data_IF_772597773369
#
_entry.id   IF_772597773369
#
_cell.length_a   1.000
_cell.length_b   1.000
_cell.length_c   1.000
_cell.angle_alpha   90.00
_cell.angle_beta   90.00
_cell.angle_gamma   90.00
#
_symmetry.space_group_name_H-M   'P 1'
#
loop_
_entity.id
_entity.type
_entity.pdbx_description
1 polymer ?
#
# COMPACT_ATOMS: atom_id res chain seq x y z
N UNK A 1 -16.71 12.71 22.62
CA UNK A 1 -14.82 12.39 21.76
C UNK A 1 -14.46 11.29 22.31
N UNK A 2 -13.59 10.67 21.62
CA UNK A 2 -12.67 10.04 22.32
C UNK A 2 -11.34 10.02 21.29
N UNK A 3 -10.11 9.54 21.40
CA UNK A 3 -8.81 9.85 21.14
C UNK A 3 -8.19 8.22 21.33
N UNK A 4 -7.37 8.00 20.89
CA UNK A 4 -6.62 6.88 20.84
C UNK A 4 -4.94 6.91 20.57
N UNK A 5 -3.92 6.32 21.37
CA UNK A 5 -2.76 6.64 21.39
C UNK A 5 -2.00 5.29 21.53
N UNK A 6 -0.71 4.96 21.53
CA UNK A 6 -0.28 3.82 21.89
C UNK A 6 0.30 4.04 23.52
N UNK A 7 0.23 2.84 24.06
CA UNK A 7 0.10 2.90 25.86
C UNK A 7 1.01 2.80 25.87
N UNK A 8 1.91 4.33 26.14
CA UNK A 8 3.18 4.66 26.53
C UNK A 8 2.93 6.02 27.11
N UNK A 9 2.95 6.37 28.07
CA UNK A 9 3.38 7.81 28.57
C UNK A 9 3.63 9.24 27.25
N UNK A 10 4.76 9.00 26.45
CA UNK A 10 5.20 9.96 25.21
C UNK A 10 4.11 9.83 24.85
N UNK A 11 3.11 8.87 24.02
CA UNK A 11 2.26 9.32 22.61
C UNK A 11 0.92 9.62 23.67
N UNK A 12 0.81 9.53 25.04
CA UNK A 12 -0.33 10.19 26.08
C UNK A 12 -0.17 11.40 26.21
N UNK A 13 1.22 11.90 25.96
CA UNK A 13 1.01 13.17 26.25
C UNK A 13 1.34 14.45 25.67
N UNK A 14 1.36 14.01 24.05
CA UNK A 14 1.20 14.53 22.51
C UNK A 14 -0.30 14.40 22.20
N UNK A 15 -0.93 13.24 22.41
CA UNK A 15 -2.31 13.16 21.81
C UNK A 15 -3.64 13.06 22.77
N UNK A 16 -3.23 13.30 24.02
CA UNK A 16 -4.33 13.62 25.62
C UNK A 16 -4.79 14.93 24.66
N UNK A 17 -5.85 15.49 24.68
CA UNK A 17 -6.33 16.74 24.47
C UNK A 17 -7.89 17.00 25.49
N UNK A 18 -7.92 17.82 25.74
CA UNK A 18 -8.93 18.77 26.74
C UNK A 18 -10.13 18.42 26.23
N UNK A 19 -11.34 18.14 27.00
CA UNK A 19 -12.94 17.59 26.02
C UNK A 19 -12.91 16.11 25.72
N UNK A 20 -11.61 15.59 25.14
CA UNK A 20 -11.73 14.47 24.41
C UNK A 20 -10.84 13.30 25.91
N UNK A 21 -11.99 12.21 25.39
CA UNK A 21 -11.71 10.94 26.29
C UNK A 21 -10.41 10.26 25.99
N UNK A 22 -8.99 9.78 26.74
CA UNK A 22 -8.58 9.43 26.47
C UNK A 22 -8.47 7.84 26.31
N UNK A 23 -8.21 6.75 25.37
CA UNK A 23 -8.03 5.76 25.32
C UNK A 23 -6.51 5.07 24.94
N UNK A 24 -6.53 3.77 24.87
CA UNK A 24 -4.99 3.25 24.48
C UNK A 24 -5.51 2.33 23.59
N UNK A 25 -4.47 2.03 23.19
CA UNK A 25 -3.86 0.68 21.80
C UNK A 25 -2.75 -0.24 22.31
N UNK A 26 -2.75 -1.54 22.31
CA UNK A 26 -1.79 -2.47 22.04
C UNK A 26 -2.39 -3.84 22.19
N UNK A 27 -1.35 -4.71 21.61
CA UNK A 27 -1.31 -6.39 21.30
C UNK A 27 -1.34 -7.25 22.45
N UNK A 28 -1.84 -8.70 22.37
CA UNK A 28 -2.29 -9.66 23.12
C UNK A 28 -0.41 -9.39 24.17
N UNK A 29 -0.76 -9.61 25.27
CA UNK A 29 0.58 -9.26 26.66
C UNK A 29 -0.07 -9.88 27.57
N UNK A 30 1.56 -10.01 28.56
CA UNK A 30 1.25 -10.43 29.85
C UNK A 30 0.19 -9.61 30.60
N UNK A 31 -0.51 -10.43 32.23
CA UNK A 31 -1.20 -9.28 32.62
C UNK A 31 -0.87 -7.95 32.99
N UNK A 32 0.64 -8.58 33.98
CA UNK A 32 1.02 -7.27 34.30
C UNK A 32 1.82 -6.33 33.11
N UNK A 33 1.68 -6.66 31.82
CA UNK A 33 1.91 -5.49 30.69
C UNK A 33 0.46 -4.70 30.66
N UNK A 34 -0.61 -5.55 30.96
CA UNK A 34 -2.26 -4.67 31.11
C UNK A 34 -2.37 -4.03 32.04
N UNK A 35 -2.15 -4.21 33.58
CA UNK A 35 -1.86 -3.66 34.50
C UNK A 35 -1.23 -2.42 34.35
N UNK A 36 -0.16 -2.22 33.80
CA UNK A 36 0.89 -0.91 33.46
C UNK A 36 0.30 -0.23 32.44
N UNK A 37 -0.18 -1.04 31.32
CA UNK A 37 -1.11 0.31 30.19
C UNK A 37 -2.59 0.92 30.48
N UNK A 38 -3.09 0.21 31.58
CA UNK A 38 -4.28 0.89 32.02
C UNK A 38 -3.41 1.53 33.59
N UNK A 39 -2.77 1.56 34.18
CA UNK A 39 -2.51 2.26 35.03
C UNK A 39 -1.72 3.79 34.26
N UNK A 40 -0.98 4.17 32.74
CA UNK A 40 -0.81 5.02 32.23
C UNK A 40 -1.55 5.80 31.78
N UNK A 41 -2.97 4.61 31.27
CA UNK A 41 -4.40 5.33 30.68
C UNK A 41 -4.46 6.21 31.89
N UNK A 42 -4.75 5.68 33.36
CA UNK A 42 -5.71 6.54 34.15
C UNK A 42 -4.78 8.12 34.83
N UNK A 43 -3.18 8.12 34.22
CA UNK A 43 -2.31 9.29 34.68
C UNK A 43 -3.55 9.98 33.97
N UNK A 44 -3.87 9.84 32.55
CA UNK A 44 -4.12 11.00 31.86
C UNK A 44 -6.20 11.11 32.11
N UNK A 45 -6.71 9.94 32.16
CA UNK A 45 -8.26 9.44 32.46
C UNK A 45 -8.01 8.78 33.84
N UNK A 46 -8.31 10.01 35.03
CA UNK A 46 -7.84 9.47 36.49
C UNK A 46 -9.28 8.70 36.99
N UNK A 47 -10.64 9.06 35.82
CA UNK A 47 -11.87 8.28 36.16
C UNK A 47 -12.08 7.92 34.98
N UNK A 48 -13.02 6.93 35.12
CA UNK A 48 -14.48 6.59 33.80
C UNK A 48 -13.93 4.78 33.18
N UNK A 49 -14.25 4.57 31.88
CA UNK A 49 -13.59 3.17 31.47
C UNK A 49 -12.27 3.07 31.62
N UNK A 50 -12.00 1.53 31.45
CA UNK A 50 -10.58 0.96 30.70
C UNK A 50 -11.17 0.96 29.42
N UNK A 51 -10.06 1.54 28.56
CA UNK A 51 -10.53 1.21 27.16
C UNK A 51 -8.88 0.66 26.41
N UNK A 52 -9.08 -0.42 25.99
CA UNK A 52 -8.27 -0.71 24.82
C UNK A 52 -8.60 -0.44 22.85
N UNK A 53 -8.67 1.14 22.48
CA UNK A 53 -9.25 1.07 21.42
C UNK A 53 -8.53 0.00 20.44
N UNK A 54 -7.70 -0.59 20.29
CA UNK A 54 -7.09 -1.52 19.16
C UNK A 54 -6.26 -2.38 19.76
N UNK A 55 -7.07 -3.86 20.04
CA UNK A 55 -6.77 -5.02 20.67
C UNK A 55 -6.15 -5.59 19.36
N UNK A 56 -4.63 -5.87 19.10
CA UNK A 56 -4.40 -6.36 17.68
C UNK A 56 -4.42 -7.85 18.00
N UNK A 57 -5.28 -8.45 17.39
CA UNK A 57 -5.20 -10.35 17.02
C UNK A 57 -3.99 -10.77 15.96
N UNK A 58 -3.64 -9.49 15.15
CA UNK A 58 -3.00 -10.39 14.63
C UNK A 58 -2.02 -9.28 13.61
N UNK A 59 -1.20 -8.84 12.21
CA UNK A 59 -0.84 -7.63 11.84
C UNK A 59 -0.73 -7.13 10.71
N UNK A 60 -0.29 -6.49 9.68
CA UNK A 60 -0.82 -6.07 8.36
C UNK A 60 0.76 -7.10 7.89
N UNK A 61 1.04 -7.48 6.79
CA UNK A 61 1.96 -7.70 5.90
C UNK A 61 2.36 -7.05 5.19
N UNK A 62 3.95 -7.09 4.86
CA UNK A 62 4.64 -5.90 3.92
C UNK A 62 5.24 -7.06 2.56
N UNK A 63 5.30 -6.67 1.53
CA UNK A 63 5.70 -6.99 -0.09
C UNK A 63 6.85 -7.25 0.97
N UNK A 64 7.68 -8.39 0.04
CA UNK A 64 9.05 -9.14 0.52
C UNK A 64 9.02 -9.81 2.06
N UNK A 65 8.30 -9.49 2.77
CA UNK A 65 7.84 -10.02 4.57
C UNK A 65 7.75 -11.50 4.55
N UNK A 66 8.89 -12.23 5.05
CA UNK A 66 8.82 -13.99 4.66
C UNK A 66 8.04 -14.69 6.04
N UNK A 67 7.92 -13.52 7.30
CA UNK A 67 7.61 -14.10 8.23
C UNK A 67 7.09 -13.06 9.20
N UNK A 68 6.15 -13.36 10.04
CA UNK A 68 5.43 -12.41 10.80
C UNK A 68 5.77 -12.97 12.25
N UNK A 69 5.79 -12.38 12.83
CA UNK A 69 5.60 -12.85 15.09
C UNK A 69 4.27 -12.42 15.19
N UNK A 70 3.56 -13.31 15.19
CA UNK A 70 2.08 -13.04 15.44
C UNK A 70 1.67 -13.94 16.93
N UNK A 71 0.60 -12.74 17.93
CA UNK A 71 0.50 -13.82 19.02
C UNK A 71 -0.28 -14.99 18.48
N UNK A 72 -0.57 -16.11 19.70
CA UNK A 72 -0.84 -16.86 19.29
C UNK A 72 -2.70 -16.93 19.96
N UNK A 73 -3.63 -18.05 19.48
CA UNK A 73 -4.85 -17.64 19.94
C UNK A 73 -4.98 -17.47 21.30
N UNK A 74 -4.08 -18.64 22.17
CA UNK A 74 -4.19 -18.73 23.75
C UNK A 74 -3.83 -17.45 24.24
N UNK A 75 -2.66 -16.37 23.58
CA UNK A 75 -2.09 -15.41 24.11
C UNK A 75 -3.20 -14.17 23.91
N UNK A 76 -3.74 -13.75 22.72
CA UNK A 76 -5.25 -13.26 22.52
C UNK A 76 -6.11 -13.43 23.60
N UNK A 77 -6.51 -14.48 24.16
CA UNK A 77 -7.74 -14.92 24.97
C UNK A 77 -7.55 -14.82 26.21
N UNK A 78 -6.28 -14.80 26.71
CA UNK A 78 -5.92 -14.40 27.78
C UNK A 78 -5.78 -13.16 28.17
N UNK A 79 -5.48 -12.07 27.39
CA UNK A 79 -5.42 -11.01 27.24
C UNK A 79 -6.53 -10.38 27.34
N UNK A 80 -7.75 -11.06 26.20
CA UNK A 80 -8.87 -10.63 26.24
C UNK A 80 -9.72 -10.72 27.47
N UNK A 81 -9.94 -12.43 27.97
CA UNK A 81 -10.21 -12.52 29.90
C UNK A 81 -9.53 -11.73 30.40
N UNK A 82 -8.61 -11.08 30.38
CA UNK A 82 -8.06 -10.08 31.90
C UNK A 82 -8.61 -8.73 31.67
N UNK A 83 -8.60 -8.38 30.51
CA UNK A 83 -8.85 -6.98 30.43
C UNK A 83 -10.46 -6.96 30.46
N UNK A 84 -11.33 -7.91 30.38
CA UNK A 84 -12.78 -8.29 30.84
C UNK A 84 -12.69 -8.32 32.32
N UNK A 85 -12.09 -8.98 32.91
CA UNK A 85 -12.32 -9.48 34.27
C UNK A 85 -11.94 -7.91 34.85
N UNK A 86 -11.22 -7.09 34.06
CA UNK A 86 -10.99 -5.36 34.54
C UNK A 86 -11.75 -4.73 34.98
N UNK A 87 -12.83 -4.93 34.20
CA UNK A 87 -14.22 -4.21 33.28
C UNK A 87 -13.88 -3.45 32.58
N UNK A 88 -12.66 -3.43 31.87
CA UNK A 88 -12.23 -3.02 30.75
C UNK A 88 -13.27 -2.82 29.36
N UNK A 89 -13.33 -2.21 28.65
CA UNK A 89 -13.91 -2.17 27.30
C UNK A 89 -12.67 -2.18 26.53
N UNK A 90 -12.77 -3.16 25.24
CA UNK A 90 -11.56 -3.29 23.99
C UNK A 90 -12.50 -3.84 22.38
N UNK A 91 -11.45 -3.47 21.57
CA UNK A 91 -12.22 -3.32 20.00
C UNK A 91 -10.91 -4.47 19.87
N UNK A 92 -11.33 -5.53 18.50
CA UNK A 92 -10.59 -5.78 18.59
C UNK A 92 -10.00 -5.51 16.76
N UNK A 93 -8.62 -5.20 16.63
CA UNK A 93 -8.26 -4.08 15.32
C UNK A 93 -7.26 -5.41 14.43
N UNK A 94 -7.71 -5.73 14.06
CA UNK A 94 -8.71 -5.95 13.51
C UNK A 94 -9.76 -7.59 13.27
N UNK A 95 -11.22 -7.63 13.20
CA UNK A 95 -11.80 -8.29 13.98
C UNK A 95 -12.00 -8.98 12.30
N UNK A 96 -12.03 -8.11 11.26
CA UNK A 96 -11.79 -8.59 10.14
C UNK A 96 -11.10 -7.33 9.13
N UNK A 97 -10.31 -8.14 8.73
CA UNK A 97 -9.23 -6.90 7.99
C UNK A 97 -9.73 -6.72 6.26
N UNK A 98 -9.57 -7.50 5.40
CA UNK A 98 -10.31 -7.78 4.04
C UNK A 98 -9.29 -7.44 2.90
N UNK A 99 -9.53 -6.39 2.35
CA UNK A 99 -8.59 -6.35 0.89
C UNK A 99 -8.47 -4.54 0.82
N UNK A 100 -7.05 -4.31 0.18
CA UNK A 100 -6.58 -3.27 0.21
C UNK A 100 -6.70 -2.86 -1.91
N UNK A 101 -7.63 -3.47 -2.06
CA UNK A 101 -8.42 -2.97 -3.39
C UNK A 101 -7.22 -1.84 -4.24
N UNK A 102 -7.57 -1.97 -5.86
CA UNK A 102 -6.69 -1.09 -6.37
C UNK A 102 -5.44 -0.44 -5.51
N UNK A 103 -5.24 1.06 -5.53
CA UNK A 103 -4.10 1.46 -4.97
C UNK A 103 -4.22 2.36 -3.47
N UNK A 104 -4.97 1.54 -2.56
CA UNK A 104 -5.64 1.97 -1.92
C UNK A 104 -4.23 1.19 -0.34
N UNK A 105 -3.33 0.57 -0.95
CA UNK A 105 -2.61 0.02 0.23
C UNK A 105 -1.77 1.41 0.99
N UNK A 106 -1.49 1.45 1.96
CA UNK A 106 -0.47 1.83 2.58
C UNK A 106 1.16 1.57 2.54
N UNK A 107 2.40 2.29 3.06
CA UNK A 107 3.72 1.22 3.15
C UNK A 107 4.13 2.12 4.67
N UNK A 108 4.92 1.34 4.83
CA UNK A 108 6.01 1.17 5.77
C UNK A 108 7.39 1.61 5.06
N UNK A 109 8.03 2.06 6.10
CA UNK A 109 9.52 2.91 5.12
C UNK A 109 10.15 1.66 4.80
N UNK A 110 10.26 0.26 4.85
CA UNK A 110 11.13 -0.46 4.51
C UNK A 110 10.13 -1.14 2.73
N UNK A 111 8.75 -0.92 2.86
CA UNK A 111 7.92 -1.77 1.53
C UNK A 111 6.69 -1.31 1.83
N UNK A 112 5.97 -1.58 0.82
CA UNK A 112 4.43 -1.60 0.36
C UNK A 112 3.78 -2.61 1.08
N UNK A 113 2.63 -2.30 1.72
CA UNK A 113 2.05 -3.13 2.48
C UNK A 113 1.19 -3.90 1.41
N UNK A 114 0.70 -4.89 1.63
CA UNK A 114 0.12 -5.74 0.82
C UNK A 114 -1.33 -5.69 0.48
N UNK A 115 -1.87 -5.99 -0.86
CA UNK A 115 -3.17 -5.95 -1.41
C UNK A 115 -3.83 -6.98 -0.07
N UNK A 116 -3.78 -8.19 0.11
CA UNK A 116 -4.45 -8.83 1.27
C UNK A 116 -4.11 -7.83 2.68
N UNK A 117 -5.61 -7.78 3.01
CA UNK A 117 -5.58 -6.94 4.39
C UNK A 117 -6.43 -8.48 5.24
N UNK A 118 -5.54 -9.34 5.17
CA UNK A 118 -6.20 -10.45 6.15
C UNK A 118 -5.84 -9.91 7.67
N UNK A 119 -4.90 -9.62 8.21
CA UNK A 119 -4.51 -8.94 9.06
C UNK A 119 -4.21 -10.41 9.68
N UNK A 120 -4.33 -11.78 9.22
CA UNK A 120 -4.39 -12.82 10.81
C UNK A 120 -5.81 -12.77 11.45
N UNK A 121 -6.48 -11.78 10.49
CA UNK A 121 -7.86 -11.50 11.64
C UNK A 121 -8.64 -13.15 12.08
N UNK A 122 -9.51 -12.55 13.10
CA UNK A 122 -10.48 -13.57 13.35
C UNK A 122 -11.78 -13.77 12.07
N UNK A 123 -12.22 -13.03 11.18
CA UNK A 123 -12.37 -13.48 9.71
C UNK A 123 -11.22 -13.36 9.13
N UNK A 124 -11.30 -14.48 7.74
CA UNK A 124 -9.62 -13.77 7.10
C UNK A 124 -10.68 -12.99 6.14
N UNK A 125 -9.51 -12.32 4.99
CA UNK A 125 -10.00 -11.65 3.87
C UNK A 125 -11.10 -11.87 3.49
N UNK A 126 -11.32 -12.93 3.21
CA UNK A 126 -12.71 -13.62 2.48
C UNK A 126 -13.48 -13.81 3.13
N UNK A 127 -13.91 -13.37 4.56
CA UNK A 127 -14.39 -13.46 5.46
C UNK A 127 -14.93 -15.12 6.06
N UNK A 128 -14.25 -15.59 5.54
CA UNK A 128 -14.53 -17.30 6.33
C UNK A 128 -14.00 -17.35 7.83
N UNK A 129 -14.72 -17.78 8.43
CA UNK A 129 -14.64 -18.56 10.05
C UNK A 129 -13.41 -18.83 9.87
N UNK A 130 -12.21 -18.57 11.27
CA UNK A 130 -11.15 -19.02 11.12
C UNK A 130 -11.48 -20.03 12.99
N UNK A 131 -10.15 -20.67 13.18
CA UNK A 131 -10.18 -21.08 14.49
C UNK A 131 -10.19 -19.70 15.75
N UNK A 132 -9.40 -18.50 15.26
CA UNK A 132 -9.59 -17.61 16.49
C UNK A 132 -10.82 -16.84 16.47
N UNK A 133 -11.19 -16.93 15.33
CA UNK A 133 -12.92 -16.45 15.53
C UNK A 133 -13.87 -17.31 16.40
N UNK A 134 -13.64 -18.69 16.37
CA UNK A 134 -13.97 -20.09 16.70
C UNK A 134 -14.12 -19.55 18.88
N UNK A 135 -12.36 -19.54 18.78
CA UNK A 135 -12.30 -19.21 19.86
C UNK A 135 -12.92 -17.89 21.10
N UNK A 136 -13.06 -16.74 20.41
CA UNK A 136 -13.36 -15.47 20.85
C UNK A 136 -14.84 -15.78 20.95
N UNK A 137 -15.44 -16.49 20.16
CA UNK A 137 -17.12 -17.05 19.98
C UNK A 137 -17.68 -17.67 21.15
N UNK A 138 -17.03 -18.32 21.41
CA UNK A 138 -16.89 -19.76 22.78
C UNK A 138 -16.30 -19.15 23.83
N UNK A 139 -15.32 -18.17 23.80
CA UNK A 139 -15.11 -17.27 25.01
C UNK A 139 -16.50 -16.62 25.18
N UNK A 140 -16.94 -15.20 24.57
CA UNK A 140 -17.91 -14.70 24.52
C UNK A 140 -19.23 -15.49 25.20
N UNK A 141 -19.35 -16.60 24.15
CA UNK A 141 -20.53 -17.84 24.90
C UNK A 141 -20.14 -18.36 26.16
N UNK A 142 -18.90 -18.23 26.92
CA UNK A 142 -18.85 -18.81 28.42
C UNK A 142 -19.36 -17.53 29.19
N UNK A 143 -18.72 -16.36 28.96
CA UNK A 143 -19.40 -15.52 29.91
C UNK A 143 -20.61 -15.19 30.16
N UNK A 144 -21.45 -15.85 31.73
CA UNK A 144 -22.52 -15.85 32.09
C UNK A 144 -23.03 -14.21 31.89
N UNK A 145 -22.46 -13.15 32.52
CA UNK A 145 -22.93 -11.85 32.34
C UNK A 145 -22.90 -11.17 30.95
N UNK A 146 -22.69 -11.80 30.14
CA UNK A 146 -22.79 -11.21 28.53
C UNK A 146 -24.35 -11.09 28.06
N UNK A 147 -24.32 -10.09 27.98
CA UNK A 147 -25.98 -10.05 27.23
C UNK A 147 -26.22 -10.55 25.90
N UNK A 148 -25.21 -10.64 25.17
CA UNK A 148 -25.49 -10.88 23.77
C UNK A 148 -24.73 -12.27 23.41
N UNK A 149 -25.36 -13.36 23.73
CA UNK A 149 -24.66 -14.48 23.53
C UNK A 149 -24.13 -14.70 22.30
N UNK A 150 -23.47 -15.00 21.23
CA UNK A 150 -23.28 -15.44 20.01
C UNK A 150 -24.37 -16.34 19.64
N UNK A 151 -24.91 -15.91 18.20
CA UNK A 151 -26.28 -16.71 17.36
C UNK A 151 -25.47 -17.86 16.98
N UNK A 152 -25.59 -18.63 15.97
CA UNK A 152 -25.64 -19.78 14.97
C UNK A 152 -24.52 -18.92 13.84
N UNK A 153 -23.14 -19.88 13.63
CA UNK A 153 -22.39 -19.24 12.73
C UNK A 153 -22.36 -19.62 11.70
N UNK A 154 -22.86 -18.34 10.44
CA UNK A 154 -23.01 -18.22 9.09
C UNK A 154 -22.29 -19.12 8.29
N UNK A 155 -22.74 -20.13 6.89
CA UNK A 155 -22.01 -20.74 6.43
C UNK A 155 -20.80 -20.11 5.78
N UNK A 156 -19.49 -20.59 5.45
CA UNK A 156 -18.76 -19.55 4.17
C UNK A 156 -19.20 -19.55 3.48
N UNK A 157 -18.52 -18.72 2.39
CA UNK A 157 -18.83 -18.42 0.86
C UNK A 157 -18.23 -19.40 0.17
N UNK A 158 -18.56 -19.75 -0.72
CA UNK A 158 -18.69 -20.52 -1.75
C UNK A 158 -17.46 -20.45 -2.53
N UNK A 159 -16.49 -21.27 -3.00
CA UNK A 159 -15.12 -20.72 -3.74
C UNK A 159 -15.53 -21.97 -4.78
N UNK A 160 -14.90 -21.08 -6.08
CA UNK A 160 -14.61 -21.64 -7.39
C UNK A 160 -13.35 -21.45 -8.11
N UNK A 161 -12.46 -22.81 -8.50
CA UNK A 161 -11.32 -22.62 -8.98
C UNK A 161 -11.97 -22.54 -10.85
N UNK A 162 -12.16 -21.35 -11.28
CA UNK A 162 -12.31 -21.10 -12.54
C UNK A 162 -11.47 -21.44 -13.66
N UNK A 163 -10.47 -22.37 -13.30
CA UNK A 163 -9.09 -22.53 -14.25
C UNK A 163 -8.47 -21.84 -14.80
N UNK A 164 -8.12 -22.99 -15.74
CA UNK A 164 -6.73 -21.50 -16.21
C UNK A 164 -7.64 -20.26 -17.68
N UNK A 165 -7.05 -19.18 -17.79
CA UNK A 165 -7.53 -18.27 -18.57
C UNK A 165 -6.55 -17.52 -19.54
N UNK A 166 -6.73 -18.19 -20.91
CA UNK A 166 -5.13 -17.67 -21.98
C UNK A 166 -5.58 -16.14 -22.11
N UNK A 167 -4.26 -15.47 -21.89
CA UNK A 167 -4.35 -13.80 -22.21
C UNK A 167 -3.14 -13.64 -23.71
N UNK A 168 -3.91 -12.72 -24.22
CA UNK A 168 -3.14 -12.41 -25.43
C UNK A 168 -2.70 -11.02 -25.26
N UNK A 169 -1.43 -10.72 -25.90
CA UNK A 169 -0.74 -9.20 -25.39
C UNK A 169 -1.61 -8.37 -26.47
N UNK A 170 -1.85 -7.10 -25.97
CA UNK A 170 -2.61 -6.13 -26.77
C UNK A 170 -2.02 -5.15 -27.25
N UNK A 171 -1.18 -4.37 -26.61
CA UNK A 171 -0.34 -3.68 -27.19
C UNK A 171 1.10 -3.76 -25.97
N UNK A 172 2.29 -4.38 -26.50
CA UNK A 172 3.46 -3.88 -25.56
C UNK A 172 3.96 -2.51 -25.25
N UNK A 173 4.65 -2.22 -24.32
CA UNK A 173 5.27 -0.95 -24.04
C UNK A 173 6.08 -0.90 -25.30
N UNK A 174 5.83 0.03 -26.31
CA UNK A 174 6.86 0.96 -26.84
C UNK A 174 6.29 2.24 -27.98
N UNK A 175 6.92 1.97 -28.70
CA UNK A 175 6.40 3.36 -29.92
C UNK A 175 4.65 3.70 -30.00
N UNK A 176 3.93 2.47 -30.31
CA UNK A 176 2.62 3.07 -30.48
C UNK A 176 1.60 3.25 -29.43
N UNK A 177 2.55 2.69 -27.86
CA UNK A 177 2.35 3.12 -26.83
C UNK A 177 2.07 4.08 -26.51
N UNK A 178 3.49 4.62 -26.20
CA UNK A 178 3.96 6.10 -26.41
C UNK A 178 3.25 6.80 -26.59
N UNK A 179 3.38 7.09 -28.23
CA UNK A 179 2.27 7.70 -28.86
C UNK A 179 1.05 8.16 -28.60
N UNK A 180 0.21 7.03 -28.09
CA UNK A 180 -1.15 7.00 -27.38
C UNK A 180 -1.05 7.94 -26.21
N UNK A 181 -0.18 7.73 -25.12
CA UNK A 181 -0.43 8.31 -24.00
C UNK A 181 0.09 9.50 -23.96
N UNK A 182 0.85 10.23 -24.96
CA UNK A 182 1.15 11.38 -25.40
C UNK A 182 0.31 12.52 -25.98
N UNK A 183 -0.72 11.27 -26.84
CA UNK A 183 -2.24 12.06 -27.27
C UNK A 183 -2.59 12.58 -26.17
N UNK A 184 -2.80 11.94 -24.91
CA UNK A 184 -3.75 12.91 -23.54
C UNK A 184 -3.36 14.32 -23.40
N UNK A 185 -4.15 15.03 -23.49
CA UNK A 185 -4.56 16.57 -23.01
C UNK A 185 -3.76 16.88 -21.39
N UNK A 186 -3.78 15.75 -20.87
CA UNK A 186 -3.26 16.35 -19.13
C UNK A 186 -2.21 16.27 -19.30
N UNK A 187 -1.08 15.73 -20.08
CA UNK A 187 0.28 15.52 -19.68
C UNK A 187 0.56 17.25 -20.07
N UNK A 188 1.73 16.89 -18.58
CA UNK A 188 2.41 18.62 -18.37
C UNK A 188 3.59 18.28 -19.31
N UNK A 189 4.20 19.47 -19.09
CA UNK A 189 5.80 19.88 -19.92
C UNK A 189 6.24 20.51 -19.08
N UNK A 190 7.39 20.46 -18.20
CA UNK A 190 8.26 21.37 -17.16
C UNK A 190 9.52 21.08 -17.81
N UNK A 191 10.78 22.01 -17.21
CA UNK A 191 12.31 22.06 -17.42
C UNK A 191 12.62 20.63 -16.46
N UNK A 192 11.80 20.25 -15.28
CA UNK A 192 12.53 19.35 -14.44
C UNK A 192 11.36 18.62 -14.45
N UNK A 193 11.50 17.09 -13.82
CA UNK A 193 10.75 16.36 -13.44
C UNK A 193 9.74 16.91 -12.32
N UNK A 194 8.36 16.79 -12.27
CA UNK A 194 7.36 16.75 -11.08
C UNK A 194 6.79 15.58 -10.66
N UNK A 195 6.35 15.96 -9.25
CA UNK A 195 5.65 14.84 -8.48
C UNK A 195 4.73 14.87 -9.38
N UNK A 196 4.12 13.34 -8.44
CA UNK A 196 2.34 13.17 -8.68
C UNK A 196 1.31 13.86 -8.24
N UNK A 197 1.73 14.51 -7.12
CA UNK A 197 0.73 15.13 -6.37
C UNK A 197 0.81 16.62 -7.40
N UNK A 198 1.75 17.21 -8.34
CA UNK A 198 1.79 18.50 -9.01
C UNK A 198 1.15 18.33 -10.13
N UNK A 199 1.10 16.58 -10.23
CA UNK A 199 0.58 16.02 -12.00
C UNK A 199 -1.16 16.21 -11.35
N UNK A 200 -1.47 16.36 -10.06
CA UNK A 200 -2.87 16.01 -9.79
C UNK A 200 -3.20 14.37 -9.99
N UNK A 201 -2.56 13.59 -9.84
CA UNK A 201 -2.16 12.14 -10.27
C UNK A 201 -1.84 11.29 -9.13
N UNK A 202 -2.88 11.04 -8.01
CA UNK A 202 -2.42 10.48 -6.86
C UNK A 202 -1.95 9.26 -6.90
N UNK A 203 -2.51 8.44 -7.72
CA UNK A 203 -2.44 6.99 -7.46
C UNK A 203 -1.94 6.23 -8.86
N UNK A 204 -1.15 4.85 -8.92
CA UNK A 204 -0.87 4.07 -9.91
C UNK A 204 0.48 4.86 -10.74
N UNK A 205 0.33 5.21 -11.88
CA UNK A 205 1.28 5.32 -12.40
C UNK A 205 1.75 6.35 -13.20
N UNK A 206 2.80 7.11 -13.27
CA UNK A 206 3.32 8.29 -14.32
C UNK A 206 4.36 7.98 -15.21
N UNK A 207 4.13 8.51 -16.73
CA UNK A 207 4.99 8.18 -17.54
C UNK A 207 5.84 9.25 -17.93
N UNK A 208 7.27 9.61 -17.35
CA UNK A 208 8.20 10.67 -17.41
C UNK A 208 8.71 10.72 -19.16
N UNK A 209 8.79 11.33 -19.80
CA UNK A 209 9.22 11.23 -20.95
C UNK A 209 10.23 12.68 -21.29
N UNK A 210 11.28 12.22 -22.11
CA UNK A 210 12.49 13.14 -22.81
C UNK A 210 12.87 12.48 -23.39
N UNK A 211 13.64 13.62 -24.63
CA UNK A 211 14.22 13.06 -25.94
C UNK A 211 16.00 14.23 -25.68
N UNK A 212 16.73 13.26 -24.88
CA UNK A 212 17.95 13.63 -24.52
C UNK A 212 18.50 14.68 -25.42
N UNK A 213 19.61 15.38 -25.11
CA UNK A 213 19.65 17.14 -25.72
C UNK A 213 21.85 16.49 -25.80
N UNK A 214 21.92 15.05 -25.32
CA UNK A 214 23.16 14.76 -25.03
C UNK A 214 23.53 13.56 -25.13
N UNK A 215 24.48 12.43 -25.29
CA UNK A 215 24.29 11.08 -25.02
C UNK A 215 25.17 10.64 -23.59
N UNK A 216 25.48 9.70 -23.37
CA UNK A 216 26.04 8.92 -22.49
C UNK A 216 25.35 7.55 -21.98
N UNK A 217 26.07 7.08 -21.05
CA UNK A 217 26.26 6.00 -20.32
C UNK A 217 25.15 5.69 -18.54
N UNK A 218 25.31 6.17 -17.73
CA UNK A 218 24.92 6.49 -16.59
C UNK A 218 24.08 7.13 -15.68
N UNK A 219 22.68 6.36 -15.79
CA UNK A 219 21.51 7.16 -15.49
C UNK A 219 21.35 6.88 -14.18
N UNK A 220 21.63 8.46 -13.35
CA UNK A 220 21.01 8.56 -12.33
C UNK A 220 20.18 9.42 -11.76
N UNK A 221 19.31 8.59 -11.06
CA UNK A 221 17.59 9.38 -10.11
C UNK A 221 17.63 9.03 -8.62
N UNK A 222 18.69 10.21 -7.81
CA UNK A 222 19.02 10.47 -6.54
C UNK A 222 17.68 10.02 -5.51
N UNK A 223 15.91 10.66 -6.36
CA UNK A 223 15.47 10.40 -5.63
C UNK A 223 14.34 10.34 -6.50
N UNK A 224 13.50 9.03 -6.18
CA UNK A 224 12.48 8.52 -7.02
C UNK A 224 11.49 7.42 -5.82
N UNK A 225 10.28 8.09 -6.31
CA UNK A 225 9.51 7.22 -5.24
C UNK A 225 8.35 6.73 -5.98
N UNK A 226 8.10 5.21 -6.15
CA UNK A 226 9.06 3.99 -5.31
C UNK A 226 9.62 3.46 -6.40
N UNK A 227 9.34 2.97 -7.37
CA UNK A 227 9.77 2.03 -8.37
C UNK A 227 9.68 2.55 -9.81
N UNK A 228 10.37 2.25 -10.94
CA UNK A 228 10.79 3.39 -12.21
C UNK A 228 11.37 2.23 -13.03
N UNK A 229 10.69 2.26 -13.78
CA UNK A 229 10.89 1.34 -15.08
C UNK A 229 11.75 1.86 -16.21
N UNK A 230 12.83 1.54 -16.69
CA UNK A 230 13.31 2.34 -17.39
C UNK A 230 13.58 2.29 -18.74
N UNK A 231 13.44 2.99 -19.97
CA UNK A 231 13.49 2.36 -21.46
C UNK A 231 13.74 3.74 -22.25
N UNK A 232 15.07 2.93 -23.23
CA UNK A 232 15.66 3.80 -24.15
C UNK A 232 15.31 3.29 -25.46
N UNK A 233 14.36 4.47 -26.29
CA UNK A 233 13.93 3.87 -27.90
C UNK A 233 13.11 2.84 -27.44
N UNK A 234 12.54 2.72 -26.44
CA UNK A 234 11.67 1.82 -26.34
C UNK A 234 12.04 0.37 -26.00
N UNK A 235 13.41 0.31 -25.67
CA UNK A 235 14.16 -0.54 -24.89
C UNK A 235 14.40 -0.81 -23.77
N UNK A 236 13.78 -1.68 -23.46
CA UNK A 236 13.66 -1.40 -21.35
C UNK A 236 15.29 -2.10 -21.01
N UNK A 237 15.60 -0.90 -19.79
CA UNK A 237 17.23 -1.27 -19.42
C UNK A 237 17.24 -2.14 -17.82
N UNK A 238 15.99 -1.58 -17.66
CA UNK A 238 15.49 -2.26 -15.95
C UNK A 238 15.11 -1.33 -15.23
N UNK A 239 14.84 -1.46 -13.80
CA UNK A 239 14.62 -0.51 -13.16
C UNK A 239 15.12 -0.22 -11.48
N UNK A 240 14.89 1.11 -11.24
CA UNK A 240 15.23 1.81 -10.41
C UNK A 240 14.14 1.67 -8.87
N UNK A 241 14.84 1.66 -7.83
CA UNK A 241 14.13 1.21 -6.78
C UNK A 241 14.10 1.75 -5.36
N UNK A 242 13.04 2.53 -5.00
CA UNK A 242 13.60 3.57 -3.98
C UNK A 242 14.17 3.20 -2.62
N UNK A 243 13.50 2.08 -2.27
CA UNK A 243 13.56 0.86 -0.88
C UNK A 243 12.30 -0.10 -1.10
N UNK A 244 13.42 -1.17 -0.82
CA UNK A 244 12.55 -2.58 -0.67
C UNK A 244 13.72 -3.35 0.53
N UNK A 245 12.72 -3.34 1.59
CA UNK A 245 14.20 -3.80 2.43
C UNK A 245 15.03 -3.33 3.03
N UNK A 246 16.53 -3.99 2.43
CA UNK A 246 17.82 -3.68 2.41
C UNK A 246 18.36 -3.42 0.72
N UNK A 247 17.32 -3.17 -0.14
CA UNK A 247 17.52 -3.05 -1.58
C UNK A 247 17.07 -1.80 -2.25
N UNK A 248 18.06 -1.26 -2.48
CA UNK A 248 17.64 0.15 -3.15
C UNK A 248 18.83 0.84 -4.65
N UNK A 249 18.24 1.06 -5.75
CA UNK A 249 18.88 1.15 -6.99
C UNK A 249 18.28 2.56 -7.46
N UNK A 250 19.52 3.47 -7.34
CA UNK A 250 19.03 4.99 -7.93
C UNK A 250 19.53 5.49 -9.37
N UNK A 251 20.76 4.07 -9.72
CA UNK A 251 21.66 4.59 -10.62
C UNK A 251 21.41 2.99 -11.47
N UNK A 252 21.75 3.15 -13.11
CA UNK A 252 22.21 2.10 -13.74
C UNK A 252 23.02 2.47 -15.03
N UNK A 253 24.02 1.46 -15.84
CA UNK A 253 24.37 2.28 -16.64
C UNK A 253 23.08 1.53 -18.23
N UNK A 254 23.06 1.99 -19.08
CA UNK A 254 21.93 2.26 -19.71
C UNK A 254 22.84 1.90 -21.41
N UNK A 255 21.81 1.38 -22.27
CA UNK A 255 22.44 1.69 -23.75
C UNK A 255 21.69 2.30 -24.50
N UNK A 256 22.27 2.83 -25.89
CA UNK A 256 21.76 3.39 -26.89
C UNK A 256 21.09 4.85 -25.94
N UNK A 257 21.57 5.48 -25.05
CA UNK A 257 21.34 6.80 -24.88
C UNK A 257 22.54 7.88 -24.79
N UNK A 258 21.70 7.86 -26.88
CA UNK A 258 22.38 8.80 -27.90
C UNK A 258 21.89 10.53 -27.86
N UNK A 259 22.40 11.48 -28.35
CA UNK A 259 21.84 12.62 -28.30
C UNK A 259 20.55 11.95 -29.84
N UNK A 260 19.47 12.90 -29.27
CA UNK A 260 18.34 12.45 -29.65
C UNK A 260 17.61 11.37 -29.29
N UNK A 261 17.91 10.28 -28.60
CA UNK A 261 17.08 9.16 -27.97
C UNK A 261 16.14 9.24 -27.25
N UNK A 262 14.98 8.88 -27.21
CA UNK A 262 14.23 8.95 -26.35
C UNK A 262 14.08 8.22 -24.96
N UNK A 263 14.32 8.99 -23.74
CA UNK A 263 14.11 8.41 -22.31
C UNK A 263 12.35 8.14 -21.97
N UNK A 264 12.18 7.01 -21.26
CA UNK A 264 11.35 7.02 -21.06
C UNK A 264 10.80 6.52 -19.47
N UNK A 265 10.35 6.90 -18.37
CA UNK A 265 10.40 6.42 -16.97
C UNK A 265 9.22 6.04 -16.48
N UNK A 266 8.28 5.05 -16.57
CA UNK A 266 7.23 4.41 -15.94
C UNK A 266 7.27 4.28 -14.24
N UNK A 267 7.06 5.50 -13.59
CA UNK A 267 7.06 5.12 -12.39
C UNK A 267 6.02 4.92 -11.87
N UNK A 268 6.07 3.69 -10.51
CA UNK A 268 3.99 3.39 -10.12
C UNK A 268 4.88 3.88 -8.44
N UNK A 269 3.68 4.86 -8.00
CA UNK A 269 3.30 4.67 -6.69
C UNK A 269 2.68 3.76 -5.73
N UNK A 270 3.84 3.22 -4.75
CA UNK A 270 3.75 1.81 -4.43
C UNK A 270 2.69 1.70 -3.10
N UNK A 271 1.89 3.06 -3.05
CA UNK A 271 1.66 3.26 -1.80
C UNK A 271 2.41 4.27 -0.82
N UNK A 272 1.33 5.41 -0.23
CA UNK A 272 1.98 6.34 0.78
C UNK A 272 2.23 6.29 2.15
N UNK A 273 3.71 6.14 2.67
CA UNK A 273 3.66 5.61 3.93
C UNK A 273 2.50 6.54 4.75
N UNK A 274 2.29 5.29 5.96
CA UNK A 274 1.09 5.92 6.79
C UNK A 274 1.70 6.41 8.22
N UNK A 275 3.03 5.76 8.34
CA UNK A 275 4.04 6.30 9.28
C UNK A 275 5.44 5.91 8.83
N UNK A 276 6.04 6.66 9.26
CA UNK A 276 6.30 8.24 10.53
C UNK A 276 5.19 10.05 9.36
N UNK A 277 5.51 9.82 8.57
CA UNK A 277 4.97 11.12 7.43
C UNK A 277 3.84 10.73 6.87
N UNK A 278 3.26 11.89 7.02
CA UNK A 278 1.69 12.58 5.84
C UNK A 278 2.38 12.54 4.69
N UNK A 279 3.59 13.34 4.47
CA UNK A 279 4.15 14.44 3.61
C UNK A 279 4.75 13.08 2.87
N UNK A 280 4.80 11.78 1.69
CA UNK A 280 5.82 11.46 0.97
C UNK A 280 5.11 11.48 -0.39
N UNK A 281 5.59 12.53 -0.66
CA UNK A 281 5.32 13.02 -2.09
C UNK A 281 6.13 11.01 -3.33
N UNK A 282 5.14 11.11 -4.32
CA UNK A 282 5.60 10.19 -5.33
C UNK A 282 5.87 11.17 -6.58
N UNK A 283 6.52 9.90 -7.45
CA UNK A 283 7.41 10.43 -8.65
C UNK A 283 8.75 10.51 -8.96
N UNK A 284 8.98 11.37 -9.78
CA UNK A 284 10.66 11.86 -9.72
C UNK A 284 10.86 13.29 -8.75
N UNK A 285 11.58 12.79 -7.83
CA UNK A 285 11.65 13.86 -7.02
C UNK A 285 12.85 14.93 -6.49
N UNK A 286 13.87 14.79 -7.87
CA UNK A 286 15.01 15.24 -8.11
C UNK A 286 15.53 15.13 -9.69
N UNK A 287 16.44 16.13 -10.01
CA UNK A 287 16.91 16.04 -11.14
C UNK A 287 17.69 14.71 -11.32
N UNK A 288 17.20 14.48 -12.74
CA UNK A 288 17.59 13.21 -13.53
C UNK A 288 18.76 13.13 -14.11
N UNK A 289 20.01 12.71 -13.74
CA UNK A 289 21.25 12.95 -14.81
C UNK A 289 21.94 11.78 -15.51
N UNK A 290 22.14 12.04 -16.84
CA UNK A 290 23.27 10.85 -17.64
C UNK A 290 25.14 11.52 -17.58
N UNK A 291 25.63 10.64 -17.05
CA UNK A 291 26.95 11.44 -16.87
C UNK A 291 27.06 12.50 -15.99
N UNK A 292 26.53 12.26 -15.32
CA UNK A 292 26.41 14.00 -13.92
C UNK A 292 25.68 14.92 -14.56
N UNK A 293 25.50 15.00 -16.00
CA UNK A 293 25.04 16.42 -16.96
C UNK A 293 22.99 15.88 -16.06
N UNK A 294 22.08 16.79 -16.30
CA UNK A 294 21.01 16.68 -15.76
C UNK A 294 20.27 17.17 -17.19
N UNK A 295 19.39 16.16 -17.04
CA UNK A 295 17.98 15.91 -18.21
C UNK A 295 17.14 16.43 -18.22
N UNK A 296 17.07 18.02 -19.29
CA UNK A 296 16.12 18.56 -19.10
C UNK A 296 14.69 18.32 -20.06
N UNK A 297 13.43 19.34 -20.07
CA UNK A 297 12.48 19.36 -20.69
C UNK A 297 11.94 17.61 -20.95
N UNK A 298 11.15 17.70 -19.60
CA UNK A 298 10.40 16.67 -19.42
C UNK A 298 8.70 16.97 -19.88
N UNK A 299 8.36 15.63 -20.28
CA UNK A 299 6.75 15.41 -20.67
C UNK A 299 6.37 14.29 -19.47
N UNK A 300 5.33 14.38 -19.15
CA UNK A 300 4.97 13.72 -18.03
C UNK A 300 3.37 13.51 -18.28
N UNK A 301 2.90 12.25 -17.57
CA UNK A 301 1.66 12.07 -17.78
C UNK A 301 1.05 11.00 -16.78
N UNK A 302 -0.24 11.40 -16.41
CA UNK A 302 -0.48 10.03 -15.18
C UNK A 302 -1.95 9.10 -16.21
N UNK A 303 -1.16 7.78 -15.74
CA UNK A 303 -1.63 6.90 -16.70
C UNK A 303 -3.15 6.13 -15.66
N UNK A 304 -4.23 7.03 -15.95
CA UNK A 304 -5.41 6.28 -15.65
C UNK A 304 -6.01 5.53 -16.12
N UNK A 305 -6.38 4.95 -15.11
CA UNK A 305 -7.52 3.74 -16.06
C UNK A 305 -8.32 3.64 -17.30
N UNK A 306 -9.18 4.86 -17.22
CA UNK A 306 -9.75 5.11 -18.40
C UNK A 306 -8.75 5.53 -19.55
N UNK A 307 -7.52 6.07 -19.69
CA UNK A 307 -6.32 5.95 -20.41
C UNK A 307 -6.10 4.43 -21.14
N UNK A 308 -5.64 3.82 -20.15
CA UNK A 308 -5.43 2.61 -20.41
C UNK A 308 -6.18 1.60 -20.99
N UNK A 309 -7.66 1.34 -20.42
CA UNK A 309 -8.57 1.01 -20.91
C UNK A 309 -8.72 1.45 -22.82
N UNK A 310 -8.91 2.98 -22.75
CA UNK A 310 -9.13 3.09 -24.00
C UNK A 310 -7.83 2.85 -25.01
N UNK A 311 -6.68 2.67 -24.46
CA UNK A 311 -5.52 2.97 -25.51
C UNK A 311 -5.60 1.02 -25.73
N UNK A 312 -5.93 0.31 -25.08
CA UNK A 312 -5.97 -1.30 -24.76
C UNK A 312 -6.86 -1.77 -25.97
N UNK A 313 -8.66 -1.19 -26.22
CA UNK A 313 -9.69 -0.87 -26.67
C UNK A 313 -9.20 -0.49 -28.56
N UNK A 314 -8.45 0.53 -28.27
CA UNK A 314 -8.24 0.66 -29.69
C UNK A 314 -6.99 -0.03 -30.73
N UNK A 315 -6.11 -0.36 -30.15
CA UNK A 315 -5.23 -2.01 -30.24
C UNK A 315 -5.47 -2.67 -30.85
N UNK A 316 -6.73 -3.17 -29.98
CA UNK A 316 -7.08 -4.25 -29.82
C UNK A 316 -8.07 -4.29 -31.54
N UNK A 317 -9.03 -3.24 -31.79
CA UNK A 317 -9.71 -3.06 -32.51
C UNK A 317 -9.11 -3.02 -33.87
N UNK A 318 -7.93 -2.12 -34.01
CA UNK A 318 -7.02 -2.02 -34.76
C UNK A 318 -6.42 -3.52 -35.36
N UNK A 319 -5.95 -4.35 -34.37
CA UNK A 319 -5.22 -5.94 -35.06
C UNK A 319 -6.24 -6.52 -35.76
N UNK A 320 -7.79 -6.43 -34.69
CA UNK A 320 -8.71 -7.14 -35.67
C UNK A 320 -9.54 -6.27 -37.13
N UNK A 321 -9.17 -4.86 -37.07
CA UNK A 321 -9.28 -4.75 -38.67
C UNK A 321 -8.39 -5.01 -39.96
N UNK A 322 -6.96 -5.23 -39.33
CA UNK A 322 -5.86 -5.58 -40.35
C UNK A 322 -5.90 -7.13 -40.63
N UNK A 323 -6.79 -7.66 -40.01
CA UNK A 323 -6.82 -9.49 -40.15
C UNK A 323 -7.91 -9.36 -41.22
N UNK A 324 -9.05 -8.93 -41.56
CA UNK A 324 -10.43 -8.89 -42.50
C UNK A 324 -10.14 -7.89 -43.87
N UNK A 325 -8.73 -7.18 -43.63
CA UNK A 325 -8.01 -7.03 -45.14
C UNK A 325 -7.14 -8.31 -45.94
N UNK A 326 -7.10 -9.15 -45.23
CA UNK A 326 -5.94 -10.45 -45.55
C UNK A 326 -6.89 -11.54 -46.31
N UNK A 327 -7.99 -11.14 -45.90
CA UNK A 327 -9.40 -12.10 -46.60
C UNK A 327 -10.09 -11.23 -47.48
N UNK A 328 -9.59 -11.03 -48.99
CA UNK A 328 -10.06 -10.74 -49.93
C UNK A 328 -9.22 -10.92 -50.88
#
# INVERSE_FOLDING_TARGET
>A
MNHADGASVNYLKCGATDGAYATIDFGATSNKSVDNYFAMQRQFTPRGPLINSEFYPGWLVLWGQKKSVLPSIDQIMQTADYMYQLGASFNFYMFHGGTNFGFWNGAEVLAAVTTSYDYSAPLNEAGDITPKYVAIRNWLASKLDWPYKPDKIPSNNSKIGYGKVKLKSVLPFGKRFWKSVLKDRNCRSTKYPISFEELEHPFGFVMYHTKLKFGGVNLTVPLLKDHGFVFINNRPQGAFVNIFGNYSKHWMHVEGAERGAHLCIIVENRGRQTIPTINDFKGILSNVTLDEKIIEDWRQCGLTTKLMTWIARQAYDSNHSDMNLIKL
#
